data_IF_508356967947
#
_entry.id   IF_508356967947
#
_cell.length_a   1.000
_cell.length_b   1.000
_cell.length_c   1.000
_cell.angle_alpha   90.00
_cell.angle_beta   90.00
_cell.angle_gamma   90.00
#
_symmetry.space_group_name_H-M   'P 1'
#
loop_
_entity.id
_entity.type
_entity.pdbx_description
1 polymer ?
#
# COMPACT_ATOMS: atom_id res chain seq x y z
N UNK A 1 3.69 7.21 9.80
CA UNK A 1 4.29 6.18 9.95
C UNK A 1 5.39 5.57 9.38
N UNK A 2 6.65 5.70 9.32
CA UNK A 2 7.35 4.72 8.67
C UNK A 2 7.19 3.24 8.38
N UNK A 3 7.11 2.74 9.89
CA UNK A 3 6.70 1.65 10.00
C UNK A 3 5.67 0.82 9.08
N UNK A 4 4.32 1.43 9.21
CA UNK A 4 3.26 1.21 8.24
C UNK A 4 3.76 0.84 6.73
N UNK A 5 4.35 2.15 6.26
CA UNK A 5 4.80 2.19 4.92
C UNK A 5 5.81 1.13 4.32
N UNK A 6 6.73 0.99 5.01
CA UNK A 6 7.94 -0.46 5.57
C UNK A 6 7.20 -1.49 5.26
N UNK A 7 6.18 -1.39 6.12
CA UNK A 7 5.57 -3.28 5.62
C UNK A 7 4.69 -3.66 4.14
N UNK A 8 4.32 -2.35 4.28
CA UNK A 8 3.77 -2.09 2.75
C UNK A 8 4.21 -2.79 1.19
N UNK A 9 5.74 -1.80 1.77
CA UNK A 9 6.63 -1.78 0.34
C UNK A 9 7.22 -2.92 0.60
N UNK A 10 7.25 -3.58 1.37
CA UNK A 10 7.51 -4.98 1.84
C UNK A 10 6.86 -6.19 1.18
N UNK A 11 5.65 -6.14 1.16
CA UNK A 11 4.56 -6.49 0.54
C UNK A 11 4.40 -6.30 -1.03
N UNK A 12 4.83 -5.18 -1.29
CA UNK A 12 4.72 -4.48 -2.50
C UNK A 12 5.90 -5.50 -3.32
N UNK A 13 6.89 -5.24 -2.67
CA UNK A 13 8.08 -5.66 -3.29
C UNK A 13 8.20 -7.59 -3.44
N UNK A 14 7.66 -8.42 -2.42
CA UNK A 14 7.14 -9.15 -2.53
C UNK A 14 6.49 -9.87 -3.82
N UNK A 15 5.23 -9.40 -4.31
CA UNK A 15 4.37 -9.40 -5.15
C UNK A 15 4.79 -9.15 -6.48
N UNK A 16 6.16 -8.20 -6.42
CA UNK A 16 6.32 -7.77 -8.01
C UNK A 16 7.36 -9.08 -8.27
N UNK A 17 7.92 -9.47 -7.10
CA UNK A 17 8.85 -10.62 -7.43
C UNK A 17 8.02 -11.99 -8.22
N UNK A 18 6.77 -12.29 -7.19
CA UNK A 18 5.74 -13.31 -7.76
C UNK A 18 5.52 -12.87 -9.14
N UNK A 19 5.00 -11.77 -9.44
CA UNK A 19 4.90 -11.50 -11.22
C UNK A 19 6.20 -11.72 -11.89
N UNK A 20 7.09 -11.70 -11.84
CA UNK A 20 8.05 -11.70 -12.10
C UNK A 20 8.52 -13.63 -12.65
N UNK A 21 8.16 -13.80 -11.42
CA UNK A 21 8.57 -15.49 -11.33
C UNK A 21 7.40 -16.01 -12.38
N UNK A 22 6.58 -15.42 -12.44
CA UNK A 22 5.38 -16.07 -13.14
C UNK A 22 5.70 -15.47 -14.72
N UNK A 23 6.01 -14.36 -15.15
CA UNK A 23 6.41 -14.08 -16.25
C UNK A 23 7.65 -14.90 -17.05
N UNK A 24 8.43 -15.39 -15.90
CA UNK A 24 9.53 -15.93 -16.31
C UNK A 24 9.87 -17.17 -16.72
N UNK A 25 8.33 -17.79 -16.19
CA UNK A 25 7.57 -19.29 -15.99
C UNK A 25 7.51 -19.29 -17.28
N UNK A 26 6.33 -18.32 -17.70
CA UNK A 26 5.29 -18.36 -19.11
C UNK A 26 6.70 -18.16 -20.29
N UNK A 27 7.70 -17.60 -20.22
CA UNK A 27 9.16 -17.50 -21.23
C UNK A 27 9.58 -18.94 -21.72
N UNK A 28 9.10 -19.48 -20.44
CA UNK A 28 10.22 -20.97 -20.83
C UNK A 28 9.77 -21.64 -21.99
N UNK A 29 10.90 -22.30 -23.20
CA UNK A 29 10.57 -23.18 -24.41
C UNK A 29 9.06 -23.99 -24.01
N UNK A 30 8.83 -24.66 -23.50
CA UNK A 30 7.99 -25.46 -22.46
C UNK A 30 6.48 -24.84 -21.87
N UNK A 31 7.36 -23.76 -21.30
CA UNK A 31 6.26 -23.09 -20.39
C UNK A 31 6.48 -24.17 -18.95
N UNK A 32 7.06 -24.83 -18.86
CA UNK A 32 6.82 -26.08 -17.74
C UNK A 32 8.20 -25.91 -17.02
N UNK A 33 8.27 -26.40 -15.37
CA UNK A 33 9.24 -25.92 -14.78
C UNK A 33 9.11 -27.85 -14.58
N UNK A 34 10.61 -27.76 -14.07
CA UNK A 34 11.30 -29.06 -13.64
C UNK A 34 10.30 -29.58 -12.45
N UNK A 35 9.85 -30.59 -12.06
CA UNK A 35 8.65 -30.96 -11.79
C UNK A 35 9.52 -30.75 -9.99
N UNK A 36 10.48 -30.92 -9.25
CA UNK A 36 11.06 -30.88 -8.15
C UNK A 36 11.19 -29.11 -7.80
N UNK A 37 11.19 -28.22 -8.86
CA UNK A 37 11.11 -26.58 -8.88
C UNK A 37 9.67 -26.65 -9.03
N UNK A 38 8.86 -26.92 -9.77
CA UNK A 38 7.30 -26.83 -9.45
C UNK A 38 6.64 -27.37 -8.08
N UNK A 39 6.93 -28.03 -7.71
CA UNK A 39 6.46 -27.87 -5.74
C UNK A 39 6.99 -26.92 -5.09
N UNK A 40 7.76 -26.23 -5.28
CA UNK A 40 9.14 -25.53 -4.69
C UNK A 40 8.16 -24.33 -4.66
N UNK A 41 8.24 -23.99 -6.10
CA UNK A 41 7.21 -22.58 -6.34
C UNK A 41 6.10 -22.46 -6.71
N UNK A 42 5.34 -23.49 -6.54
CA UNK A 42 3.63 -23.43 -6.17
C UNK A 42 3.53 -22.11 -5.25
N UNK A 43 3.80 -22.22 -4.20
CA UNK A 43 3.46 -21.18 -2.78
C UNK A 43 3.62 -20.11 -3.72
N UNK A 44 4.52 -19.37 -4.09
CA UNK A 44 5.11 -18.22 -4.75
C UNK A 44 4.67 -17.77 -6.31
N UNK A 45 3.53 -18.50 -7.21
CA UNK A 45 3.01 -18.48 -7.91
C UNK A 45 1.64 -17.58 -7.90
N UNK A 46 1.58 -17.30 -7.07
CA UNK A 46 0.05 -16.57 -6.54
C UNK A 46 -0.46 -15.52 -7.75
N UNK A 47 -0.96 -15.67 -8.25
CA UNK A 47 -1.58 -14.00 -9.00
C UNK A 47 -2.32 -13.04 -8.99
N UNK A 48 -2.52 -12.82 -7.59
CA UNK A 48 -3.64 -12.00 -6.48
C UNK A 48 -2.87 -10.73 -6.90
N UNK A 49 -3.68 -9.36 -6.84
CA UNK A 49 -3.43 -8.20 -7.06
C UNK A 49 -3.69 -7.29 -5.51
N UNK A 50 -2.90 -6.43 -4.88
CA UNK A 50 -3.24 -6.12 -3.85
C UNK A 50 -3.65 -4.53 -4.61
N UNK A 51 -4.29 -3.62 -3.90
CA UNK A 51 -4.70 -2.22 -3.71
C UNK A 51 -4.50 -1.98 -2.16
N UNK A 52 -3.53 -1.34 -1.76
CA UNK A 52 -3.30 -0.80 -0.56
C UNK A 52 -3.79 0.68 -0.49
N UNK A 53 -4.91 1.12 0.47
CA UNK A 53 -5.09 2.42 0.98
C UNK A 53 -4.34 2.75 1.80
N UNK A 54 -3.58 3.94 2.09
CA UNK A 54 -2.83 4.15 3.64
C UNK A 54 -3.71 5.20 4.18
N UNK A 55 -4.17 5.12 5.37
CA UNK A 55 -4.65 5.95 6.73
C UNK A 55 -3.74 6.69 7.56
N UNK A 56 -2.53 7.09 7.13
CA UNK A 56 -1.57 6.80 8.28
C UNK A 56 -2.03 8.62 8.66
N UNK A 57 -2.29 8.68 10.12
CA UNK A 57 -2.30 9.89 10.74
C UNK A 57 -1.33 10.63 10.54
N UNK A 58 -1.54 12.01 10.50
CA UNK A 58 -0.21 13.27 10.31
C UNK A 58 -0.32 13.96 11.50
N UNK A 59 0.41 13.72 12.70
CA UNK A 59 0.80 14.16 13.59
C UNK A 59 1.52 15.28 13.62
N UNK A 60 0.48 16.08 14.39
CA UNK A 60 0.94 17.99 14.03
C UNK A 60 1.73 18.36 15.43
N UNK A 61 2.97 19.29 14.56
CA UNK A 61 4.09 19.85 15.20
C UNK A 61 3.51 20.10 16.86
N UNK A 62 2.54 20.55 17.24
CA UNK A 62 2.08 20.97 18.59
C UNK A 62 1.67 19.89 19.57
N UNK A 63 1.49 18.59 18.83
CA UNK A 63 1.06 17.04 19.70
C UNK A 63 2.43 16.46 19.76
N UNK A 64 3.71 16.79 19.61
CA UNK A 64 4.96 16.03 19.83
C UNK A 64 5.30 15.95 21.03
N UNK A 65 5.11 17.37 21.83
CA UNK A 65 5.88 17.42 23.34
C UNK A 65 4.41 17.25 24.24
N UNK A 66 3.46 16.46 23.97
CA UNK A 66 2.71 16.48 24.37
C UNK A 66 1.84 14.81 24.32
N UNK A 67 2.50 13.99 23.72
CA UNK A 67 2.13 12.54 22.81
C UNK A 67 1.50 11.77 23.51
N UNK A 68 2.34 11.85 24.94
CA UNK A 68 1.80 10.40 26.30
C UNK A 68 1.05 10.73 27.47
N UNK A 69 0.31 12.32 27.65
CA UNK A 69 -0.51 12.85 28.05
C UNK A 69 -2.01 13.81 27.47
N UNK A 70 -1.98 14.01 25.97
CA UNK A 70 -3.19 14.80 25.74
C UNK A 70 -4.13 14.17 25.02
N UNK A 71 -4.63 13.77 26.09
CA UNK A 71 -5.90 12.42 26.02
C UNK A 71 -7.33 13.65 26.08
N UNK A 72 -7.35 15.00 26.19
CA UNK A 72 -8.19 15.56 26.50
C UNK A 72 -9.40 15.75 25.74
N UNK A 73 -10.63 15.64 25.96
CA UNK A 73 -11.49 15.45 25.01
C UNK A 73 -11.46 16.75 23.39
N UNK A 74 -11.06 17.56 23.71
CA UNK A 74 -10.42 18.65 22.51
C UNK A 74 -9.48 17.75 21.79
N UNK A 75 -8.53 17.27 22.11
CA UNK A 75 -7.73 16.86 21.06
C UNK A 75 -8.41 15.39 20.58
N UNK A 76 -8.43 15.14 21.59
CA UNK A 76 -9.55 13.49 20.82
C UNK A 76 -10.42 14.05 19.57
N UNK A 77 -10.94 14.33 19.69
CA UNK A 77 -12.13 15.47 18.78
C UNK A 77 -11.52 15.58 18.00
N UNK A 78 -10.15 16.35 18.10
CA UNK A 78 -9.35 17.02 16.91
C UNK A 78 -9.11 15.86 15.82
N UNK A 79 -8.49 14.53 16.50
CA UNK A 79 -8.00 13.51 15.73
C UNK A 79 -9.05 12.90 15.05
N UNK A 80 -10.17 12.92 15.54
CA UNK A 80 -11.47 11.83 14.97
C UNK A 80 -11.57 12.70 14.08
N UNK A 81 -11.59 14.18 13.77
CA UNK A 81 -12.06 14.71 12.66
C UNK A 81 -11.03 14.68 11.76
N UNK A 82 -9.72 14.38 11.72
CA UNK A 82 -8.80 14.51 10.51
C UNK A 82 -8.88 12.78 10.01
N UNK A 83 -9.20 12.01 11.07
CA UNK A 83 -9.23 10.94 10.41
C UNK A 83 -10.21 10.81 9.87
N UNK A 84 -11.63 11.21 10.30
CA UNK A 84 -12.88 11.40 9.21
C UNK A 84 -12.69 12.19 8.13
N UNK A 85 -12.01 13.40 8.07
CA UNK A 85 -11.81 14.16 6.94
C UNK A 85 -10.60 13.13 5.78
N UNK A 86 -9.76 12.48 6.64
CA UNK A 86 -8.95 11.55 5.38
C UNK A 86 -9.70 10.71 4.58
N UNK A 87 -10.81 10.35 5.34
CA UNK A 87 -11.48 8.75 4.83
C UNK A 87 -12.73 9.64 3.99
N UNK A 88 -13.28 10.33 3.77
CA UNK A 88 -13.62 11.35 2.82
C UNK A 88 -12.74 11.64 1.92
N UNK A 89 -12.16 12.36 2.02
CA UNK A 89 -11.13 12.93 0.60
C UNK A 89 -10.84 11.61 0.00
N UNK A 90 -10.20 10.51 0.72
CA UNK A 90 -10.29 8.82 0.14
C UNK A 90 -11.18 8.12 -0.54
N UNK A 91 -12.37 8.35 -0.12
CA UNK A 91 -13.66 7.97 -0.99
C UNK A 91 -13.94 8.47 -2.00
N UNK A 92 -13.57 10.43 -2.34
CA UNK A 92 -13.40 10.99 -3.44
C UNK A 92 -12.85 10.31 -4.31
N UNK A 93 -11.96 9.57 -4.38
CA UNK A 93 -10.57 9.55 -5.06
C UNK A 93 -11.48 7.62 -5.79
N UNK A 94 -12.39 7.50 -6.82
CA UNK A 94 -12.60 6.42 -7.17
C UNK A 94 -11.80 5.88 -7.66
N UNK A 95 -10.35 6.54 -8.38
CA UNK A 95 -9.22 5.81 -9.04
C UNK A 95 -8.60 5.27 -7.90
N UNK A 96 -8.53 4.95 -6.57
CA UNK A 96 -8.22 4.31 -5.59
C UNK A 96 -8.67 2.94 -5.36
N UNK A 97 -9.99 2.69 -5.80
CA UNK A 97 -10.46 1.63 -5.92
C UNK A 97 -10.62 0.53 -7.07
N UNK A 98 -10.25 1.78 -7.71
CA UNK A 98 -9.69 0.69 -9.51
C UNK A 98 -9.15 -0.67 -9.19
N UNK A 99 -9.58 -1.77 -9.32
CA UNK A 99 -9.06 -2.85 -9.29
C UNK A 99 -8.16 -3.29 -10.05
N UNK A 100 -6.25 -3.58 -9.68
CA UNK A 100 -5.00 -3.08 -10.24
C UNK A 100 -4.68 -4.53 -11.37
N UNK A 101 -4.03 -4.02 -12.89
CA UNK A 101 -3.70 -4.93 -13.81
C UNK A 101 -2.34 -6.20 -12.62
N UNK A 102 -3.06 -6.74 -13.26
CA UNK A 102 -2.19 -8.16 -12.70
C UNK A 102 -0.72 -8.26 -12.73
N UNK A 103 -0.27 -7.01 -14.43
CA UNK A 103 0.87 -6.40 -14.38
C UNK A 103 1.77 -5.68 -13.31
N UNK A 104 0.88 -5.36 -12.55
CA UNK A 104 1.50 -4.17 -11.47
C UNK A 104 1.47 -5.03 -10.14
N UNK A 105 0.41 -5.91 -10.26
CA UNK A 105 0.67 -6.63 -8.78
C UNK A 105 -0.31 -6.36 -7.71
N UNK A 106 0.17 -4.87 -7.26
CA UNK A 106 0.50 -4.01 -6.66
C UNK A 106 0.70 -2.37 -6.73
N UNK A 107 -0.59 -2.01 -6.07
CA UNK A 107 -0.64 -0.41 -5.98
C UNK A 107 -1.29 -0.09 -4.52
N UNK A 108 -0.31 0.86 -4.20
CA UNK A 108 -0.44 1.68 -2.79
C UNK A 108 -0.83 3.15 -2.98
N UNK A 109 -2.00 3.68 -2.54
CA UNK A 109 -2.48 4.82 -2.68
C UNK A 109 -1.99 5.43 -1.05
N UNK A 110 -2.20 7.06 -1.43
CA UNK A 110 -1.98 7.51 0.22
C UNK A 110 -2.73 9.39 -0.53
N UNK A 111 -3.36 9.11 0.00
CA UNK A 111 -4.52 11.03 -0.11
C UNK A 111 -3.16 12.31 0.49
N UNK A 112 -2.35 11.72 1.53
CA UNK A 112 -1.54 12.94 1.90
C UNK A 112 0.07 13.10 0.97
N UNK A 113 0.86 12.05 0.06
CA UNK A 113 1.10 12.37 -0.63
C UNK A 113 0.72 12.04 -2.36
N UNK A 114 -0.58 12.03 -2.64
CA UNK A 114 -1.06 11.89 -3.84
C UNK A 114 -1.16 13.76 -4.62
N UNK A 115 -1.29 14.65 -3.02
CA UNK A 115 -1.27 16.10 -3.29
C UNK A 115 0.32 16.67 -3.05
N UNK A 116 1.38 16.06 -3.00
CA UNK A 116 3.05 16.37 -2.70
C UNK A 116 3.64 16.48 -3.95
N UNK A 117 2.85 16.11 -5.13
CA UNK A 117 3.26 16.02 -6.71
C UNK A 117 2.60 17.03 -7.24
N UNK A 118 2.37 18.06 -6.65
CA UNK A 118 1.95 19.39 -7.92
C UNK A 118 3.06 19.84 -8.30
N UNK A 119 3.97 20.36 -9.69
CA UNK A 119 5.08 20.91 -9.76
C UNK A 119 4.67 22.00 -9.73
N UNK A 120 5.14 22.70 -9.16
CA UNK A 120 5.14 24.41 -8.76
C UNK A 120 5.63 24.56 -10.23
N UNK A 121 4.83 25.80 -10.83
CA UNK A 121 5.10 26.57 -12.31
C UNK A 121 6.30 27.55 -12.11
#
# INVERSE_FOLDING_TARGET
SSRTRYGTDTVAREQKLRNALGQLIESLPDGKLPAKLEADLQPWLCDRVFNIVHLIYQAKHHEEQYKDYAFGASAMREHWRSGLDDMQRTLEREDFFSLPSRHLGVVTHDIHRAFAKTPTA
#
